data_IF_416462087045
#
_entry.id   IF_416462087045
#
_cell.length_a   1.000
_cell.length_b   1.000
_cell.length_c   1.000
_cell.angle_alpha   90.00
_cell.angle_beta   90.00
_cell.angle_gamma   90.00
#
_symmetry.space_group_name_H-M   'P 1'
#
loop_
_entity.id
_entity.type
_entity.pdbx_description
1 polymer ?
#
# COMPACT_ATOMS: atom_id res chain seq x y z
N UNK A 1 -6.40 -10.48 69.23
CA UNK A 1 -5.43 -9.77 70.08
C UNK A 1 -5.12 -8.59 68.29
N UNK A 2 -6.04 -7.85 67.61
CA UNK A 2 -6.19 -6.60 67.54
C UNK A 2 -4.59 -5.46 67.30
N UNK A 3 -4.64 -4.98 66.23
CA UNK A 3 -5.15 -3.59 66.25
C UNK A 3 -4.62 -3.59 64.60
N UNK A 4 -5.41 -3.32 63.32
CA UNK A 4 -6.51 -2.04 63.00
C UNK A 4 -5.66 -0.93 63.34
N UNK A 5 -5.80 -0.44 61.56
CA UNK A 5 -5.88 1.24 61.43
C UNK A 5 -5.84 0.98 59.72
N UNK A 6 -7.26 1.27 59.07
CA UNK A 6 -7.72 2.15 57.94
C UNK A 6 -8.09 3.39 57.83
N UNK A 7 -7.94 3.47 56.42
CA UNK A 7 -8.69 5.10 55.96
C UNK A 7 -7.91 5.88 56.03
N UNK A 8 -7.88 6.79 54.80
CA UNK A 8 -8.91 7.74 53.82
C UNK A 8 -8.73 7.73 52.45
N UNK A 9 -9.53 7.79 51.19
CA UNK A 9 -9.87 8.34 50.13
C UNK A 9 -10.38 9.59 50.06
N UNK A 10 -9.66 10.40 49.69
CA UNK A 10 -10.37 11.64 48.94
C UNK A 10 -10.25 12.29 47.67
N UNK A 11 -11.46 12.45 47.12
CA UNK A 11 -11.71 13.44 45.99
C UNK A 11 -13.11 13.38 45.79
N UNK A 12 -14.19 14.28 45.40
CA UNK A 12 -14.09 15.51 44.93
C UNK A 12 -14.79 16.62 44.79
N UNK A 13 -14.03 18.11 44.51
CA UNK A 13 -14.82 18.98 44.34
C UNK A 13 -14.66 20.10 43.09
N UNK A 14 -15.67 20.03 42.40
CA UNK A 14 -16.15 21.26 41.57
C UNK A 14 -17.82 21.57 41.42
N UNK A 15 -18.43 22.64 40.74
CA UNK A 15 -17.85 24.22 40.99
C UNK A 15 -18.01 24.93 41.71
N UNK A 16 -18.09 26.21 41.12
CA UNK A 16 -18.15 27.39 41.20
C UNK A 16 -18.45 28.55 40.16
N UNK A 17 -19.94 29.66 40.02
CA UNK A 17 -20.00 29.94 39.07
C UNK A 17 -19.48 31.44 38.33
N UNK A 18 -20.04 31.35 37.36
CA UNK A 18 -19.93 33.10 37.06
C UNK A 18 -18.69 33.47 36.19
N UNK A 19 -18.81 33.99 35.02
CA UNK A 19 -19.36 35.23 34.74
C UNK A 19 -19.62 35.37 32.67
N UNK A 20 -21.25 35.45 32.28
CA UNK A 20 -21.35 36.06 31.32
C UNK A 20 -20.34 37.61 30.78
N UNK A 21 -20.08 37.25 29.54
CA UNK A 21 -19.56 38.33 28.82
C UNK A 21 -20.22 38.00 27.42
N UNK A 22 -21.81 39.03 27.32
CA UNK A 22 -22.07 39.66 25.83
C UNK A 22 -21.37 39.35 24.48
N UNK A 23 -22.61 38.57 23.81
CA UNK A 23 -22.15 38.83 21.94
C UNK A 23 -23.07 40.43 21.95
N UNK A 24 -22.17 40.66 21.02
CA UNK A 24 -22.77 41.73 20.16
C UNK A 24 -21.84 41.99 19.07
N UNK A 25 -22.05 42.05 17.59
CA UNK A 25 -22.53 42.54 16.81
C UNK A 25 -22.16 43.27 15.89
N UNK A 26 -21.74 42.65 15.27
CA UNK A 26 -21.29 43.97 13.60
C UNK A 26 -20.50 42.94 12.31
N UNK A 27 -21.58 42.30 11.44
CA UNK A 27 -22.34 43.51 10.25
C UNK A 27 -20.52 44.11 9.45
N UNK A 28 -20.72 43.25 7.74
CA UNK A 28 -20.37 43.98 7.03
C UNK A 28 -19.16 44.35 6.66
N UNK A 29 -18.03 44.41 5.75
CA UNK A 29 -17.39 44.83 5.06
C UNK A 29 -17.00 43.90 3.90
N UNK A 30 -17.64 44.49 2.46
CA UNK A 30 -16.94 43.84 1.45
C UNK A 30 -15.42 44.31 1.04
N UNK A 31 -14.46 43.93 0.58
CA UNK A 31 -13.67 43.89 -0.19
C UNK A 31 -13.47 43.18 -1.16
N UNK A 32 -13.73 44.58 -2.77
CA UNK A 32 -13.10 43.59 -3.95
C UNK A 32 -11.92 44.06 -4.12
N UNK A 33 -11.25 43.22 -4.50
CA UNK A 33 -10.07 43.34 -5.20
C UNK A 33 -9.98 43.29 -6.77
N UNK A 34 -9.96 44.08 -7.37
CA UNK A 34 -9.30 44.09 -9.08
C UNK A 34 -8.69 43.77 -9.48
N UNK A 35 -8.97 43.07 -10.95
CA UNK A 35 -7.69 42.42 -11.80
C UNK A 35 -7.00 43.82 -11.97
N UNK A 36 -5.82 42.94 -12.00
CA UNK A 36 -4.57 43.90 -12.76
C UNK A 36 -4.07 43.11 -13.73
N UNK A 37 -4.45 42.99 -14.83
CA UNK A 37 -3.62 42.72 -16.02
C UNK A 37 -2.34 42.67 -16.57
N UNK A 38 -1.28 41.94 -16.45
CA UNK A 38 0.26 42.78 -17.16
C UNK A 38 0.11 41.45 -18.34
N UNK A 39 0.47 41.59 -19.43
CA UNK A 39 1.60 40.97 -19.87
C UNK A 39 1.81 39.93 -20.18
N UNK A 40 1.87 39.02 -21.60
CA UNK A 40 2.50 38.04 -22.28
C UNK A 40 4.38 38.54 -22.23
N UNK A 41 5.09 37.63 -22.30
CA UNK A 41 6.21 37.33 -22.99
C UNK A 41 6.66 35.65 -22.78
N UNK A 42 6.60 35.35 -23.61
CA UNK A 42 7.12 33.93 -24.64
C UNK A 42 8.36 33.80 -24.48
N UNK A 43 8.40 32.52 -24.14
CA UNK A 43 9.46 31.14 -25.13
C UNK A 43 9.92 30.01 -24.63
N UNK A 44 10.36 28.89 -24.85
CA UNK A 44 9.64 28.03 -25.70
C UNK A 44 9.35 26.47 -25.61
N UNK A 45 8.60 26.06 -26.49
CA UNK A 45 8.12 24.82 -25.76
C UNK A 45 8.51 23.42 -25.84
N UNK A 46 8.97 22.92 -24.57
CA UNK A 46 8.93 21.52 -24.60
C UNK A 46 7.73 20.68 -25.06
N UNK A 47 7.33 19.81 -26.00
CA UNK A 47 6.94 18.75 -26.16
C UNK A 47 6.51 18.30 -25.37
N UNK A 48 5.42 17.13 -24.35
CA UNK A 48 5.03 16.72 -23.70
C UNK A 48 4.28 15.48 -23.93
N UNK A 49 4.75 14.66 -24.33
CA UNK A 49 4.33 13.34 -25.18
C UNK A 49 3.13 12.80 -24.22
N UNK A 50 1.62 13.52 -24.52
CA UNK A 50 0.34 12.77 -23.75
C UNK A 50 0.26 11.33 -24.41
N UNK A 51 0.00 10.52 -23.90
CA UNK A 51 -0.37 9.34 -24.25
C UNK A 51 -1.52 9.07 -23.54
N UNK A 52 -3.03 9.23 -23.71
CA UNK A 52 -3.97 8.68 -23.43
C UNK A 52 -4.30 7.43 -24.07
N UNK A 53 -5.13 6.58 -22.73
CA UNK A 53 -5.55 5.41 -23.18
C UNK A 53 -5.89 5.09 -22.06
N UNK A 54 -7.23 5.02 -21.37
CA UNK A 54 -7.85 3.36 -21.11
C UNK A 54 -9.07 4.02 -20.49
N UNK A 55 -10.10 4.28 -21.61
CA UNK A 55 -11.55 4.16 -21.19
C UNK A 55 -12.38 3.53 -21.88
N UNK A 56 -13.38 2.59 -21.29
CA UNK A 56 -14.50 1.50 -21.71
C UNK A 56 -13.73 -0.09 -22.04
N UNK A 57 -14.08 -0.56 -20.98
CA UNK A 57 -15.06 -2.22 -21.40
C UNK A 57 -16.27 -1.99 -20.92
N UNK A 58 -17.08 -2.34 -21.84
CA UNK A 58 -18.51 -2.10 -21.89
C UNK A 58 -18.27 -3.73 -22.73
N UNK A 59 -18.63 -4.91 -22.04
CA UNK A 59 -19.20 -5.94 -23.30
C UNK A 59 -20.83 -5.76 -23.21
N UNK A 60 -21.26 -5.78 -24.36
CA UNK A 60 -22.69 -5.99 -25.06
C UNK A 60 -22.38 -7.47 -25.79
N UNK A 61 -23.77 -8.49 -25.25
CA UNK A 61 -23.53 -9.76 -25.49
C UNK A 61 -23.45 -9.79 -26.81
N UNK A 62 -23.37 -11.15 -27.69
CA UNK A 62 -24.21 -11.57 -28.91
C UNK A 62 -24.48 -12.57 -29.01
N UNK A 63 -26.04 -13.53 -29.20
CA UNK A 63 -26.58 -14.82 -28.92
C UNK A 63 -26.48 -15.18 -30.64
N UNK A 64 -26.76 -16.26 -30.73
CA UNK A 64 -27.16 -17.08 -31.88
C UNK A 64 -25.95 -17.86 -32.94
N UNK A 65 -26.44 -18.81 -33.52
CA UNK A 65 -27.57 -19.18 -34.02
C UNK A 65 -27.33 -20.83 -33.96
N UNK A 66 -28.35 -21.36 -33.69
CA UNK A 66 -28.54 -23.54 -34.48
C UNK A 66 -28.15 -23.30 -35.35
N UNK A 67 -27.26 -24.03 -36.35
CA UNK A 67 -28.18 -24.93 -37.48
C UNK A 67 -27.46 -26.30 -37.45
N UNK A 68 -28.95 -27.18 -37.54
CA UNK A 68 -28.98 -28.75 -37.98
C UNK A 68 -28.49 -29.01 -39.37
N UNK A 69 -28.18 -29.72 -39.73
CA UNK A 69 -27.85 -30.80 -40.52
C UNK A 69 -27.95 -32.34 -40.27
N UNK A 70 -28.93 -32.66 -41.22
CA UNK A 70 -29.18 -33.80 -41.40
C UNK A 70 -28.61 -35.23 -41.25
N UNK A 71 -29.22 -36.74 -40.78
CA UNK A 71 -28.91 -37.86 -40.82
C UNK A 71 -28.13 -38.68 -41.98
N UNK A 72 -27.59 -39.25 -42.11
CA UNK A 72 -27.58 -41.04 -42.55
C UNK A 72 -26.89 -41.31 -41.75
N UNK A 73 -27.41 -43.26 -41.69
CA UNK A 73 -27.09 -43.98 -41.20
C UNK A 73 -26.80 -45.29 -42.34
N UNK A 74 -26.11 -46.30 -42.30
CA UNK A 74 -26.00 -47.92 -42.36
C UNK A 74 -25.02 -48.39 -42.40
N UNK A 75 -24.73 -49.43 -41.99
CA UNK A 75 -23.24 -50.89 -42.23
C UNK A 75 -22.30 -50.43 -41.36
N UNK A 76 -22.26 -51.47 -40.31
CA UNK A 76 -22.16 -52.98 -40.33
C UNK A 76 -20.75 -53.35 -40.31
N UNK A 77 -20.58 -53.73 -38.57
CA UNK A 77 -19.18 -54.11 -38.17
C UNK A 77 -19.35 -54.41 -36.88
N UNK A 78 -19.06 -55.86 -36.30
CA UNK A 78 -18.68 -56.43 -35.16
C UNK A 78 -18.37 -55.54 -33.93
N UNK A 79 -18.41 -55.75 -32.82
CA UNK A 79 -17.78 -55.08 -31.88
C UNK A 79 -16.85 -55.87 -30.93
N UNK A 80 -15.27 -56.27 -31.39
CA UNK A 80 -14.63 -57.35 -30.55
C UNK A 80 -14.43 -57.07 -29.01
N UNK A 81 -15.02 -57.53 -28.50
CA UNK A 81 -14.15 -57.76 -27.09
C UNK A 81 -13.33 -57.34 -26.00
N UNK A 82 -13.14 -55.94 -25.54
CA UNK A 82 -12.45 -55.78 -24.96
C UNK A 82 -12.87 -55.09 -23.45
N UNK A 83 -13.40 -55.99 -22.92
CA UNK A 83 -13.68 -56.02 -21.08
C UNK A 83 -12.07 -55.63 -20.61
N UNK A 84 -11.63 -54.80 -20.14
CA UNK A 84 -10.66 -54.70 -19.32
C UNK A 84 -9.79 -53.18 -19.45
N UNK A 85 -9.79 -52.24 -18.20
CA UNK A 85 -9.19 -50.78 -17.81
C UNK A 85 -9.82 -49.88 -17.70
N UNK A 86 -10.85 -49.50 -17.49
CA UNK A 86 -11.24 -48.33 -17.32
C UNK A 86 -11.09 -47.91 -15.69
N UNK A 87 -10.17 -48.17 -14.86
CA UNK A 87 -9.60 -47.40 -13.83
C UNK A 87 -9.67 -46.02 -14.28
N UNK A 88 -10.48 -45.48 -13.70
CA UNK A 88 -10.73 -44.03 -14.09
C UNK A 88 -9.55 -43.46 -13.69
N UNK A 89 -8.61 -42.42 -14.36
CA UNK A 89 -7.65 -41.51 -14.04
C UNK A 89 -8.32 -40.51 -13.86
N UNK A 90 -9.22 -40.44 -12.44
CA UNK A 90 -9.83 -38.89 -12.17
C UNK A 90 -8.43 -38.06 -12.42
N UNK A 91 -8.98 -37.08 -13.47
CA UNK A 91 -8.15 -35.79 -14.14
C UNK A 91 -7.92 -35.22 -13.17
N UNK A 92 -6.28 -35.28 -12.75
CA UNK A 92 -5.74 -33.91 -12.16
C UNK A 92 -5.72 -33.16 -12.77
N UNK A 93 -6.86 -32.10 -12.50
CA UNK A 93 -6.68 -30.70 -13.02
C UNK A 93 -5.18 -30.53 -12.73
N UNK A 94 -4.23 -29.69 -13.70
CA UNK A 94 -3.22 -29.44 -13.15
C UNK A 94 -3.18 -28.00 -12.26
N UNK A 95 -2.91 -28.24 -11.42
CA UNK A 95 -2.85 -27.32 -10.13
C UNK A 95 -1.79 -25.71 -11.40
N UNK A 96 -2.20 -24.91 -10.82
CA UNK A 96 -1.82 -23.64 -11.65
C UNK A 96 -0.44 -23.11 -11.32
N UNK A 97 0.58 -23.42 -11.88
CA UNK A 97 1.96 -23.28 -11.36
C UNK A 97 1.92 -21.69 -10.63
N UNK A 98 2.76 -21.75 -9.43
CA UNK A 98 2.85 -20.64 -8.62
C UNK A 98 3.34 -19.42 -9.11
N UNK A 99 2.43 -18.41 -9.55
CA UNK A 99 2.42 -17.27 -10.60
C UNK A 99 3.78 -16.04 -9.47
N UNK A 100 3.57 -16.04 -8.26
CA UNK A 100 4.31 -15.93 -7.16
C UNK A 100 4.27 -15.70 -5.47
N UNK A 101 4.96 -15.33 -5.06
CA UNK A 101 5.01 -14.62 -3.59
C UNK A 101 4.51 -13.54 -2.91
N UNK A 102 3.15 -13.03 -2.33
CA UNK A 102 2.56 -11.89 -2.10
C UNK A 102 3.09 -11.58 -0.97
N UNK A 103 3.77 -10.84 -0.37
CA UNK A 103 4.54 -10.86 1.20
C UNK A 103 3.55 -9.32 1.47
N UNK A 104 2.58 -9.34 2.81
CA UNK A 104 1.98 -8.13 3.51
C UNK A 104 2.81 -7.71 4.67
N UNK A 105 2.97 -6.53 4.86
CA UNK A 105 3.33 -5.80 6.00
C UNK A 105 2.68 -5.35 6.40
N UNK A 106 1.87 -4.91 7.72
CA UNK A 106 1.11 -4.36 8.35
C UNK A 106 1.69 -3.74 9.97
N UNK A 107 2.71 -2.46 10.06
CA UNK A 107 2.97 -1.87 10.79
C UNK A 107 2.04 -1.67 12.17
N UNK A 108 2.15 -2.26 13.19
CA UNK A 108 0.56 -1.94 14.15
C UNK A 108 1.54 -1.36 15.37
N UNK A 109 1.16 -0.19 16.33
CA UNK A 109 1.59 -0.55 17.09
C UNK A 109 -0.13 0.36 18.39
N UNK A 110 -1.06 -0.69 18.91
CA UNK A 110 -1.58 -0.09 20.08
C UNK A 110 -2.66 -0.33 18.72
N UNK A 111 -2.86 -1.51 18.07
CA UNK A 111 -4.22 -1.40 17.18
C UNK A 111 -5.44 -2.71 17.47
N UNK A 112 -5.76 -2.85 18.34
CA UNK A 112 -6.11 -3.72 19.04
C UNK A 112 -7.93 -4.29 18.69
N UNK A 113 -8.38 -2.85 18.10
CA UNK A 113 -10.03 -2.43 17.77
C UNK A 113 -9.65 -2.58 16.16
N UNK A 114 -8.53 -2.38 15.63
CA UNK A 114 -8.32 -3.18 14.07
C UNK A 114 -8.28 -3.98 13.22
N UNK A 115 -6.94 -4.18 13.84
CA UNK A 115 -6.33 -5.58 13.23
C UNK A 115 -6.59 -6.08 12.78
N UNK A 116 -7.56 -6.97 13.29
CA UNK A 116 -8.70 -8.35 13.39
C UNK A 116 -9.42 -8.55 12.64
N UNK A 117 -10.21 -7.00 12.13
CA UNK A 117 -11.04 -6.66 10.40
C UNK A 117 -10.08 -6.08 9.99
N UNK A 118 -9.12 -5.76 9.93
CA UNK A 118 -7.87 -5.46 8.61
C UNK A 118 -7.45 -6.88 8.31
N UNK A 119 -7.02 -7.92 8.78
CA UNK A 119 -6.64 -9.13 8.64
C UNK A 119 -7.89 -10.22 7.85
N UNK A 120 -9.13 -9.49 8.38
CA UNK A 120 -10.23 -10.58 7.55
C UNK A 120 -10.27 -9.67 6.14
N UNK A 121 -9.82 -8.79 6.27
CA UNK A 121 -10.49 -8.30 4.69
C UNK A 121 -9.30 -8.46 3.70
N UNK A 122 -7.93 -8.91 4.03
CA UNK A 122 -7.12 -9.29 2.67
C UNK A 122 -7.42 -10.41 2.09
N UNK A 123 -7.38 -10.55 0.69
CA UNK A 123 -8.28 -11.62 -0.17
C UNK A 123 -7.45 -12.51 -0.44
N UNK A 124 -7.20 -13.26 0.70
CA UNK A 124 -6.23 -14.21 0.48
C UNK A 124 -6.66 -15.40 -0.25
N UNK A 125 -8.04 -15.89 -0.35
CA UNK A 125 -8.79 -16.78 -0.70
C UNK A 125 -8.18 -16.46 -2.52
N UNK A 126 -8.69 -15.14 -2.87
CA UNK A 126 -8.59 -14.86 -4.59
C UNK A 126 -7.35 -14.88 -4.61
N UNK A 127 -6.19 -14.17 -3.98
CA UNK A 127 -4.65 -14.05 -4.54
C UNK A 127 -4.48 -15.76 -4.51
N UNK A 128 -4.61 -16.70 -4.08
CA UNK A 128 -4.28 -18.02 -3.94
C UNK A 128 -5.20 -18.29 -5.11
N UNK A 129 -6.20 -18.51 -5.45
CA UNK A 129 -6.93 -19.02 -6.91
C UNK A 129 -6.42 -17.89 -7.43
N UNK A 130 -5.76 -17.24 -7.76
CA UNK A 130 -5.56 -16.60 -8.63
C UNK A 130 -3.48 -17.23 -9.12
N UNK A 131 -3.44 -18.10 -8.15
CA UNK A 131 -1.80 -18.99 -8.14
C UNK A 131 -1.02 -18.15 -7.35
N UNK A 132 -1.25 -17.34 -6.34
CA UNK A 132 -0.16 -16.92 -5.48
C UNK A 132 -0.20 -17.33 -4.33
N UNK A 133 1.10 -17.86 -3.60
CA UNK A 133 1.30 -17.57 -2.40
C UNK A 133 1.04 -16.38 -1.55
N UNK A 134 0.19 -16.53 -0.30
CA UNK A 134 0.25 -15.24 0.81
C UNK A 134 0.48 -15.32 1.78
N UNK A 135 1.80 -14.47 2.69
CA UNK A 135 2.14 -14.48 3.76
C UNK A 135 2.08 -12.73 4.18
N UNK A 136 1.12 -12.61 5.84
CA UNK A 136 1.04 -11.66 7.06
C UNK A 136 2.13 -11.54 7.34
N UNK A 137 2.49 -10.35 7.83
CA UNK A 137 3.36 -10.07 8.58
C UNK A 137 3.39 -8.75 9.22
N UNK A 138 2.63 -8.80 10.43
CA UNK A 138 2.30 -7.63 11.61
C UNK A 138 3.79 -7.54 12.27
N UNK A 139 4.08 -5.94 11.85
CA UNK A 139 4.93 -5.17 12.19
C UNK A 139 5.11 -4.53 13.74
N UNK A 140 5.39 -5.51 14.90
CA UNK A 140 4.33 -4.71 16.33
C UNK A 140 5.28 -3.34 16.86
N UNK A 141 5.13 -2.92 16.85
CA UNK A 141 5.32 -1.65 17.62
C UNK A 141 6.17 -1.65 18.99
N UNK A 142 5.92 -2.51 19.51
CA UNK A 142 5.91 -3.25 21.55
C UNK A 142 4.52 -2.62 21.86
N UNK A 143 3.56 -3.20 21.25
CA UNK A 143 1.93 -2.88 21.54
C UNK A 143 1.97 -3.25 23.05
N UNK A 144 0.78 -2.16 24.36
CA UNK A 144 1.09 -2.54 25.17
C UNK A 144 -0.53 -2.86 25.74
N UNK A 145 -1.58 -3.21 24.38
CA UNK A 145 -2.97 -3.49 24.42
C UNK A 145 -3.06 -4.95 24.13
N UNK A 146 -3.76 -5.37 23.51
CA UNK A 146 -4.56 -6.72 23.38
C UNK A 146 -4.08 -7.03 21.73
N UNK A 147 -3.01 -5.99 21.01
CA UNK A 147 -2.91 -6.40 19.26
C UNK A 147 -1.99 -7.44 19.56
N UNK A 148 -1.40 -8.15 20.28
CA UNK A 148 -0.37 -9.09 20.18
C UNK A 148 -1.24 -10.43 20.32
N UNK A 149 -2.49 -10.09 21.01
CA UNK A 149 -3.38 -11.09 21.25
C UNK A 149 -4.39 -11.72 20.11
N UNK A 150 -4.76 -10.54 19.48
CA UNK A 150 -5.68 -10.35 18.21
C UNK A 150 -4.88 -11.01 17.02
N UNK A 151 -3.79 -10.65 16.96
CA UNK A 151 -3.00 -11.36 16.03
C UNK A 151 -2.68 -12.90 15.74
N UNK A 152 -2.74 -13.12 17.29
CA UNK A 152 -2.26 -14.73 17.47
C UNK A 152 -3.55 -15.75 16.66
N UNK A 153 -4.65 -15.31 17.20
CA UNK A 153 -5.95 -15.81 16.89
C UNK A 153 -5.92 -15.50 15.35
N UNK A 154 -5.47 -15.07 14.54
CA UNK A 154 -5.84 -14.48 13.16
C UNK A 154 -4.54 -15.60 12.09
N UNK A 155 -3.85 -15.88 12.53
CA UNK A 155 -2.64 -16.87 11.98
C UNK A 155 -1.91 -16.68 11.03
N UNK A 156 -1.73 -14.79 11.44
CA UNK A 156 -1.01 -13.94 10.88
C UNK A 156 0.62 -14.06 11.72
N UNK A 157 1.78 -13.89 10.71
CA UNK A 157 3.30 -13.84 11.62
C UNK A 157 3.16 -12.62 12.33
N UNK A 158 4.06 -12.87 13.43
CA UNK A 158 4.42 -11.38 13.88
C UNK A 158 5.77 -10.99 14.37
N UNK A 159 6.24 -9.90 13.30
CA UNK A 159 7.90 -8.99 13.90
C UNK A 159 7.71 -8.45 14.80
N UNK A 160 8.08 -8.54 16.01
CA UNK A 160 8.52 -7.29 16.90
C UNK A 160 9.62 -6.31 16.96
N UNK A 161 9.44 -5.55 16.57
CA UNK A 161 10.45 -4.14 16.35
C UNK A 161 11.69 -4.10 17.61
N UNK A 162 12.79 -3.75 17.67
CA UNK A 162 13.83 -3.48 18.48
C UNK A 162 13.35 -1.61 18.31
N UNK A 163 13.33 -0.99 19.95
CA UNK A 163 13.70 0.47 19.28
C UNK A 163 12.47 1.10 19.26
N UNK A 164 12.10 2.18 18.44
CA UNK A 164 10.68 2.47 18.37
C UNK A 164 10.34 3.50 17.27
N UNK A 165 9.12 3.49 16.89
CA UNK A 165 8.69 4.64 15.80
C UNK A 165 8.48 3.46 14.30
N UNK A 166 7.47 3.62 13.07
CA UNK A 166 7.68 2.99 12.12
C UNK A 166 8.20 3.14 11.33
N UNK A 167 8.99 3.82 10.46
CA UNK A 167 10.50 3.53 10.00
C UNK A 167 11.23 2.50 10.49
N UNK A 168 11.65 2.56 11.86
CA UNK A 168 12.47 1.97 12.74
C UNK A 168 11.83 -0.01 12.28
N UNK A 169 10.53 -0.08 12.82
CA UNK A 169 10.41 -1.17 12.55
C UNK A 169 10.00 -1.91 11.11
N UNK A 170 9.58 -0.86 10.39
CA UNK A 170 9.05 -1.44 8.89
C UNK A 170 10.92 -1.83 8.27
N UNK A 171 11.59 -1.13 8.48
CA UNK A 171 13.43 -1.36 8.13
C UNK A 171 13.68 -2.90 8.36
N UNK A 172 13.43 -3.17 9.95
CA UNK A 172 14.26 -4.03 10.78
C UNK A 172 13.36 -5.92 9.77
N UNK A 173 12.00 -5.40 9.57
CA UNK A 173 10.97 -6.51 8.83
C UNK A 173 11.59 -6.61 7.92
N UNK A 174 11.80 -5.47 6.42
CA UNK A 174 12.32 -5.62 5.17
C UNK A 174 13.19 -6.37 5.32
N UNK A 175 14.40 -5.76 5.93
CA UNK A 175 15.69 -6.22 6.13
C UNK A 175 15.45 -8.08 6.96
N UNK A 176 14.87 -8.16 7.33
CA UNK A 176 14.67 -9.65 7.94
C UNK A 176 14.16 -10.80 6.83
N UNK A 177 13.18 -10.40 6.63
CA UNK A 177 12.53 -10.98 4.92
C UNK A 177 13.24 -11.21 3.91
N UNK A 178 13.99 -9.91 3.36
CA UNK A 178 14.87 -9.86 2.05
C UNK A 178 15.90 -11.20 2.52
N UNK A 179 16.46 -10.64 3.94
CA UNK A 179 17.48 -11.66 4.11
C UNK A 179 17.63 -13.19 4.16
N UNK A 180 16.14 -13.68 5.07
CA UNK A 180 15.81 -15.28 5.18
C UNK A 180 15.34 -15.37 3.74
N UNK A 181 15.47 -14.98 2.71
CA UNK A 181 14.92 -15.49 1.48
C UNK A 181 16.49 -15.81 0.66
N UNK A 182 17.28 -14.90 0.77
CA UNK A 182 18.30 -15.10 0.19
C UNK A 182 19.72 -15.94 0.46
N UNK A 183 19.17 -16.76 2.01
CA UNK A 183 19.73 -17.92 2.24
C UNK A 183 18.80 -19.44 1.96
N UNK A 184 17.71 -19.29 1.35
CA UNK A 184 16.97 -20.60 1.10
C UNK A 184 16.91 -20.89 -0.45
N UNK A 185 17.18 -20.58 -0.51
CA UNK A 185 17.22 -21.24 -2.92
C UNK A 185 18.74 -20.54 -3.51
N UNK A 186 19.27 -22.16 -4.06
CA UNK A 186 20.42 -21.45 -5.37
C UNK A 186 19.85 -21.62 -6.48
N UNK A 187 19.01 -21.04 -7.40
CA UNK A 187 18.87 -20.35 -8.34
C UNK A 187 17.64 -19.84 -9.18
N UNK A 188 16.37 -20.78 -8.49
CA UNK A 188 14.92 -20.90 -9.69
C UNK A 188 13.59 -20.06 -8.09
N UNK A 189 14.27 -18.92 -8.55
CA UNK A 189 13.02 -17.77 -7.67
C UNK A 189 11.58 -17.48 -8.00
N UNK A 190 10.72 -17.74 -7.59
CA UNK A 190 9.10 -17.41 -7.81
C UNK A 190 9.27 -15.57 -7.69
N UNK A 191 8.22 -15.05 -8.81
CA UNK A 191 8.20 -13.45 -8.55
C UNK A 191 8.15 -13.08 -7.40
N UNK A 192 8.34 -12.13 -6.25
CA UNK A 192 7.88 -11.53 -5.28
C UNK A 192 7.65 -10.38 -4.88
N UNK A 193 6.47 -10.52 -4.62
CA UNK A 193 5.52 -8.98 -4.38
C UNK A 193 5.26 -8.81 -2.68
N UNK A 194 5.62 -7.30 -2.80
CA UNK A 194 6.01 -6.90 -0.89
C UNK A 194 4.71 -6.14 -0.90
N UNK A 195 3.65 -5.66 -0.05
CA UNK A 195 3.03 -4.73 0.63
C UNK A 195 3.77 -4.56 1.58
N UNK A 196 2.70 -2.80 2.16
CA UNK A 196 2.63 -2.27 2.96
C UNK A 196 1.28 -1.32 3.36
N UNK A 197 0.21 -1.74 4.65
CA UNK A 197 -0.57 -0.97 4.70
C UNK A 197 -0.91 -0.83 6.39
N UNK A 198 -1.52 0.39 6.53
CA UNK A 198 -1.77 0.85 7.89
C UNK A 198 -2.50 -0.37 8.13
N UNK A 199 -2.28 -0.87 10.11
CA UNK A 199 -3.42 -1.74 10.31
C UNK A 199 -4.19 -1.35 10.93
N UNK A 200 -4.70 -0.33 10.99
CA UNK A 200 -5.74 0.85 11.30
C UNK A 200 -7.52 0.71 10.37
N UNK A 201 -7.38 0.34 9.94
CA UNK A 201 -8.49 -0.21 9.26
C UNK A 201 -8.81 0.87 7.62
N UNK A 202 -7.61 2.14 7.81
CA UNK A 202 -8.06 2.68 7.27
C UNK A 202 -7.79 2.59 5.43
N UNK A 203 -6.85 1.86 4.69
CA UNK A 203 -6.90 1.41 3.28
C UNK A 203 -7.53 0.43 3.44
N UNK A 204 -8.41 0.25 2.25
CA UNK A 204 -8.62 -1.23 1.33
C UNK A 204 -7.70 -2.08 1.14
N UNK A 205 -7.61 -3.14 1.97
CA UNK A 205 -6.79 -4.61 1.92
C UNK A 205 -7.42 -5.00 0.14
N UNK A 206 -8.19 -4.94 0.13
CA UNK A 206 -9.50 -5.68 -0.60
C UNK A 206 -8.44 -5.54 -2.32
N UNK A 207 -7.69 -4.69 -2.79
CA UNK A 207 -6.89 -3.51 -3.22
C UNK A 207 -5.71 -4.42 -4.32
N UNK A 208 -5.34 -5.44 -3.43
CA UNK A 208 -4.18 -5.98 -3.34
C UNK A 208 -3.92 -6.61 -5.03
N UNK A 209 -5.05 -7.22 -4.95
CA UNK A 209 -4.97 -7.65 -6.79
C UNK A 209 -4.68 -6.61 -7.78
N UNK A 210 -5.16 -5.87 -8.02
CA UNK A 210 -5.08 -4.55 -8.75
C UNK A 210 -3.72 -3.96 -8.54
N UNK A 211 -3.29 -3.82 -7.57
CA UNK A 211 -1.91 -3.31 -7.41
C UNK A 211 -0.82 -4.58 -8.14
N UNK A 212 -1.30 -5.82 -8.25
CA UNK A 212 -0.10 -6.64 -8.51
C UNK A 212 -0.15 -6.79 -10.12
N UNK A 213 -1.63 -6.67 -10.39
CA UNK A 213 -1.79 -6.28 -12.15
C UNK A 213 -0.93 -5.07 -12.46
N UNK A 214 -0.28 -4.27 -11.35
CA UNK A 214 0.23 -2.94 -12.11
C UNK A 214 2.00 -3.18 -12.08
N UNK A 215 2.31 -3.93 -10.62
CA UNK A 215 3.26 -4.65 -10.60
C UNK A 215 4.00 -5.93 -11.44
N UNK A 216 3.05 -6.36 -11.73
CA UNK A 216 2.93 -7.31 -13.18
C UNK A 216 3.00 -6.34 -14.62
N UNK A 217 2.92 -5.48 -14.84
CA UNK A 217 2.85 -5.28 -16.16
C UNK A 217 4.42 -4.09 -15.92
N UNK A 218 5.16 -4.12 -15.05
CA UNK A 218 6.34 -3.89 -15.06
C UNK A 218 6.86 -2.34 -14.64
N UNK A 219 5.79 -2.06 -13.47
CA UNK A 219 5.97 -1.29 -12.74
C UNK A 219 6.74 -1.59 -11.26
N UNK A 220 7.39 -0.56 -10.78
CA UNK A 220 8.87 -1.11 -9.59
C UNK A 220 7.90 -1.18 -8.52
N UNK A 221 6.98 0.31 -7.88
CA UNK A 221 7.02 0.82 -7.20
C UNK A 221 5.09 1.34 -7.21
N UNK A 222 4.54 0.89 -6.92
CA UNK A 222 3.16 1.09 -6.88
C UNK A 222 2.46 1.77 -5.42
N UNK A 223 1.85 3.17 -5.27
CA UNK A 223 1.28 3.68 -4.41
C UNK A 223 -0.10 3.84 -4.17
N UNK A 224 -0.65 3.78 -3.14
CA UNK A 224 -2.30 4.05 -3.33
C UNK A 224 -2.58 5.41 -3.32
N UNK A 225 -2.81 6.35 -3.88
CA UNK A 225 -3.39 7.39 -3.69
C UNK A 225 -4.67 8.08 -3.27
N UNK A 226 -4.37 8.64 -1.82
CA UNK A 226 -5.83 9.14 -1.19
C UNK A 226 -6.45 9.89 -1.67
N UNK A 227 -5.92 10.75 -2.91
CA UNK A 227 -6.69 12.24 -3.15
C UNK A 227 -6.85 11.94 -4.90
N UNK A 228 -6.86 10.53 -5.51
CA UNK A 228 -7.09 10.20 -6.20
C UNK A 228 -8.69 9.27 -6.39
N UNK A 229 -8.93 8.76 -5.20
CA UNK A 229 -9.88 8.02 -4.79
C UNK A 229 -10.88 8.51 -4.04
N UNK A 230 -11.81 8.12 -3.23
CA UNK A 230 -12.56 8.37 -2.18
C UNK A 230 -12.32 8.74 -1.04
N UNK A 231 -12.84 9.91 0.00
CA UNK A 231 -12.07 10.15 1.47
C UNK A 231 -13.56 9.87 2.46
N UNK A 232 -13.52 9.13 3.34
CA UNK A 232 -14.86 8.94 4.40
C UNK A 232 -14.30 10.16 5.11
N UNK A 233 -15.93 10.78 5.82
CA UNK A 233 -15.37 12.21 6.08
C UNK A 233 -14.79 11.91 7.46
N UNK A 234 -14.13 13.17 7.59
CA UNK A 234 -13.41 12.89 9.08
C UNK A 234 -12.09 11.91 9.07
N UNK A 235 -12.02 11.24 7.66
CA UNK A 235 -10.83 10.33 7.54
C UNK A 235 -9.58 10.95 7.53
N UNK A 236 -9.49 12.22 7.22
CA UNK A 236 -8.09 13.12 7.44
C UNK A 236 -8.81 14.66 7.48
N UNK A 237 -7.81 15.07 8.83
CA UNK A 237 -8.13 16.47 9.26
C UNK A 237 -7.59 17.24 8.02
N UNK A 238 -8.51 18.60 7.68
CA UNK A 238 -7.64 19.60 6.95
C UNK A 238 -6.26 19.90 6.98
N UNK A 239 -5.70 20.02 8.19
CA UNK A 239 -4.14 20.44 8.21
C UNK A 239 -3.73 19.13 7.60
N UNK A 240 -3.58 18.05 7.69
CA UNK A 240 -3.25 16.81 7.06
C UNK A 240 -3.30 16.72 5.88
N UNK A 241 -4.12 16.89 5.50
CA UNK A 241 -4.73 17.50 3.57
C UNK A 241 -4.34 18.25 3.05
N UNK A 242 -3.76 19.56 3.39
CA UNK A 242 -2.89 20.66 3.00
C UNK A 242 -1.91 20.82 3.23
N UNK A 243 -1.08 19.76 4.36
CA UNK A 243 0.42 19.37 4.28
C UNK A 243 0.55 18.57 3.97
N UNK A 244 -0.02 17.68 3.41
CA UNK A 244 0.40 16.13 2.23
C UNK A 244 0.29 16.45 1.14
N UNK A 245 -0.17 17.45 0.49
CA UNK A 245 -0.64 18.01 -1.06
C UNK A 245 0.54 19.01 -0.53
N UNK A 246 1.21 19.69 0.16
CA UNK A 246 2.35 20.85 0.11
C UNK A 246 3.74 19.94 0.20
N UNK A 247 3.78 18.69 0.96
CA UNK A 247 5.15 18.09 0.89
C UNK A 247 4.72 17.06 -0.27
N UNK A 248 3.81 16.95 -0.90
CA UNK A 248 3.20 15.98 -1.98
C UNK A 248 4.30 17.21 -3.31
N UNK A 249 4.02 18.34 -3.26
CA UNK A 249 4.55 19.48 -4.09
C UNK A 249 5.68 19.24 -3.88
N UNK A 250 6.35 19.46 -2.97
CA UNK A 250 8.04 19.17 -2.65
C UNK A 250 8.48 18.29 -2.81
N UNK A 251 8.15 16.88 -2.96
CA UNK A 251 8.38 15.81 -3.04
C UNK A 251 8.61 16.15 -5.03
N UNK A 252 7.62 16.59 -5.93
CA UNK A 252 7.66 16.29 -6.69
C UNK A 252 8.72 17.18 -7.12
N UNK A 253 8.82 18.97 -6.95
CA UNK A 253 9.96 19.84 -6.89
C UNK A 253 11.20 18.80 -6.77
N UNK A 254 11.14 18.33 -5.63
CA UNK A 254 12.85 17.91 -5.66
C UNK A 254 13.43 16.77 -6.29
N UNK A 255 12.58 15.63 -7.14
CA UNK A 255 13.11 14.55 -6.91
C UNK A 255 12.57 14.32 -8.66
N UNK A 256 11.71 15.21 -9.73
CA UNK A 256 10.79 15.12 -10.82
C UNK A 256 10.37 14.27 -11.19
N UNK A 257 9.94 13.30 -9.89
CA UNK A 257 8.70 12.26 -10.36
C UNK A 257 7.18 12.52 -10.04
N UNK A 258 6.34 12.30 -10.29
CA UNK A 258 4.78 12.83 -10.38
C UNK A 258 4.15 12.44 -9.16
N UNK A 259 4.35 12.54 -8.21
CA UNK A 259 3.58 11.64 -7.11
C UNK A 259 1.85 13.22 -6.46
N UNK A 260 1.00 12.39 -6.40
CA UNK A 260 0.00 13.05 -5.58
C UNK A 260 0.17 12.78 -4.00
N UNK A 261 0.31 12.18 -3.58
CA UNK A 261 -0.18 11.53 -1.96
C UNK A 261 1.71 11.00 -1.13
N UNK A 262 2.28 11.86 -1.53
CA UNK A 262 3.30 11.26 -0.63
C UNK A 262 3.24 10.61 0.56
N UNK A 263 2.83 11.01 1.35
CA UNK A 263 2.84 10.49 2.84
C UNK A 263 1.30 9.56 2.51
N UNK A 264 0.85 8.82 1.38
CA UNK A 264 0.06 7.68 1.65
C UNK A 264 1.01 6.24 2.01
N UNK A 265 0.13 5.54 3.22
CA UNK A 265 0.87 4.33 3.81
C UNK A 265 0.47 2.95 2.85
N UNK A 266 -0.20 3.07 1.49
CA UNK A 266 -0.51 1.70 1.04
C UNK A 266 0.50 1.79 -0.12
N UNK A 267 1.50 0.66 0.18
CA UNK A 267 2.80 0.40 -1.44
C UNK A 267 2.43 -0.69 -1.49
N UNK A 268 3.50 -0.69 -2.44
CA UNK A 268 3.50 -2.22 -3.57
C UNK A 268 4.55 -1.98 -4.12
N UNK A 269 5.79 -3.02 -3.97
CA UNK A 269 7.30 -3.02 -4.44
C UNK A 269 7.40 -4.42 -5.02
N UNK A 270 8.41 -4.63 -6.26
CA UNK A 270 8.84 -5.94 -6.62
C UNK A 270 10.20 -6.35 -5.36
N UNK A 271 10.49 -7.02 -5.44
CA UNK A 271 11.19 -7.33 -4.61
C UNK A 271 12.86 -7.16 -4.98
N UNK A 272 13.18 -6.88 -6.44
CA UNK A 272 14.55 -6.10 -6.67
C UNK A 272 14.49 -4.92 -6.15
N UNK A 273 13.21 -3.93 -6.59
CA UNK A 273 13.26 -2.36 -5.88
C UNK A 273 12.94 -2.65 -4.27
N UNK A 274 12.87 -3.27 -3.99
CA UNK A 274 12.81 -3.13 -2.21
C UNK A 274 13.71 -3.14 -1.91
N UNK A 275 14.62 -4.49 -2.13
CA UNK A 275 15.95 -4.86 -1.68
C UNK A 275 17.15 -3.88 -1.96
N UNK A 276 16.62 -2.65 -3.17
CA UNK A 276 17.93 -1.23 -3.31
C UNK A 276 17.25 -0.27 -3.16
N UNK A 277 16.16 0.09 -1.80
CA UNK A 277 16.06 0.90 -1.40
C UNK A 277 17.10 0.95 -0.22
N UNK A 278 17.44 1.94 0.21
CA UNK A 278 18.66 2.36 1.38
C UNK A 278 18.09 2.92 2.40
N UNK A 279 16.91 3.01 3.12
CA UNK A 279 15.98 3.46 4.18
C UNK A 279 16.49 3.77 5.35
N UNK A 280 16.59 5.30 6.25
CA UNK A 280 17.02 5.82 6.75
C UNK A 280 16.17 5.93 7.99
N UNK A 281 14.73 5.81 7.28
CA UNK A 281 13.41 6.36 8.32
C UNK A 281 13.68 5.51 9.59
N UNK A 282 12.94 6.58 10.89
CA UNK A 282 12.95 5.65 11.93
C UNK A 282 11.32 6.15 12.64
N UNK A 283 10.80 6.80 11.97
CA UNK A 283 9.50 7.28 12.90
C UNK A 283 8.21 7.19 11.32
N UNK A 284 7.32 8.37 11.09
CA UNK A 284 6.56 8.92 10.10
C UNK A 284 7.21 9.50 9.05
N UNK A 285 8.39 9.68 9.13
CA UNK A 285 9.20 9.52 7.68
C UNK A 285 9.04 8.97 6.54
N UNK A 286 9.45 7.58 6.89
CA UNK A 286 8.90 6.57 6.48
C UNK A 286 8.77 6.72 4.63
N UNK A 287 7.20 6.96 4.85
CA UNK A 287 6.77 7.58 3.38
C UNK A 287 7.26 8.27 2.76
N UNK A 288 7.90 9.55 3.12
CA UNK A 288 8.87 10.00 2.25
C UNK A 288 10.08 9.73 1.65
N UNK A 289 10.79 8.95 2.60
CA UNK A 289 11.92 8.25 2.66
C UNK A 289 11.78 7.10 2.12
N UNK A 290 10.99 6.36 1.52
CA UNK A 290 10.76 5.47 0.67
C UNK A 290 10.78 6.10 -0.67
N UNK A 291 9.99 7.03 -1.02
CA UNK A 291 9.47 8.22 -2.34
C UNK A 291 10.85 8.13 -2.50
N UNK A 292 11.76 9.06 -1.78
CA UNK A 292 12.88 9.54 -2.28
C UNK A 292 13.91 8.55 -2.69
N UNK A 293 14.17 7.20 -1.96
CA UNK A 293 14.93 6.66 -2.01
C UNK A 293 14.82 5.74 -3.47
N UNK A 294 13.15 4.92 -3.73
CA UNK A 294 12.49 4.98 -4.94
C UNK A 294 13.06 5.95 -6.33
N UNK A 295 12.68 6.97 -5.97
CA UNK A 295 13.08 8.55 -7.40
C UNK A 295 14.38 8.28 -7.50
N UNK A 296 15.42 8.35 -6.32
CA UNK A 296 16.93 9.15 -6.66
C UNK A 296 17.09 7.22 -7.29
N UNK A 297 16.69 5.85 -7.11
CA UNK A 297 16.97 4.83 -7.83
C UNK A 297 16.11 4.37 -9.48
N UNK A 298 15.89 5.56 -10.04
CA UNK A 298 14.71 5.83 -10.78
C UNK A 298 13.96 4.76 -11.10
N UNK A 299 12.65 4.88 -10.27
CA UNK A 299 12.47 3.46 -10.13
C UNK A 299 11.02 3.32 -10.70
N UNK A 300 9.98 2.92 -11.48
CA UNK A 300 9.10 3.60 -12.25
C UNK A 300 7.94 2.74 -10.87
N UNK A 301 7.62 4.34 -10.96
CA UNK A 301 7.04 4.97 -9.86
C UNK A 301 4.98 5.23 -10.54
N UNK A 302 3.86 4.20 -9.92
CA UNK A 302 2.72 4.79 -10.37
C UNK A 302 1.91 4.93 -9.44
N UNK A 303 0.52 5.58 -9.47
CA UNK A 303 -0.63 5.91 -8.53
C UNK A 303 -1.88 5.30 -8.98
N UNK A 304 -2.55 4.19 -7.90
CA UNK A 304 -4.08 3.57 -8.07
C UNK A 304 -4.27 4.47 -7.09
N UNK A 305 -5.92 4.93 -7.67
CA UNK A 305 -6.69 5.82 -6.53
C UNK A 305 -7.58 4.76 -5.70
N UNK A 306 -7.62 5.22 -4.62
CA UNK A 306 -7.54 4.13 -3.31
C UNK A 306 -9.06 4.48 -2.31
N UNK A 307 -10.00 4.14 -1.77
CA UNK A 307 -11.03 4.88 -1.32
C UNK A 307 -10.38 4.58 0.19
N UNK A 308 -10.01 5.93 0.87
CA UNK A 308 -10.02 5.51 2.05
C UNK A 308 -10.70 6.11 3.93
N UNK A 309 -10.76 5.01 4.02
CA UNK A 309 -11.73 5.06 5.25
C UNK A 309 -11.54 5.73 6.54
N UNK A 310 -12.22 6.03 7.19
CA UNK A 310 -12.24 6.45 8.65
C UNK A 310 -11.39 5.79 9.39
N UNK A 311 -10.47 6.01 10.53
CA UNK A 311 -9.65 5.23 11.15
C UNK A 311 -10.21 4.68 12.32
N UNK A 312 -9.94 3.63 12.81
CA UNK A 312 -10.45 2.64 13.91
C UNK A 312 -9.66 3.03 15.27
N UNK A 313 -10.11 3.43 15.92
CA UNK A 313 -9.42 3.73 17.32
C UNK A 313 -8.60 5.43 17.05
N UNK A 314 -8.08 5.58 18.22
CA UNK A 314 -7.18 7.01 18.42
C UNK A 314 -6.02 7.04 17.43
N UNK A 315 -5.88 8.40 16.81
CA UNK A 315 -4.61 8.67 16.23
C UNK A 315 -3.41 9.43 16.56
N UNK A 316 -2.10 8.50 15.81
CA UNK A 316 -0.96 8.75 16.76
C UNK A 316 -0.30 9.81 16.85
N UNK A 317 -0.28 10.26 15.87
CA UNK A 317 0.23 11.96 15.21
C UNK A 317 0.16 13.25 15.63
N UNK A 318 1.29 13.35 15.83
CA UNK A 318 1.55 15.51 16.13
C UNK A 318 1.64 16.12 14.88
N UNK A 319 0.25 16.67 13.83
CA UNK A 319 0.72 17.28 13.06
C UNK A 319 2.51 17.71 12.25
N UNK A 320 2.31 19.09 13.23
CA UNK A 320 3.16 20.15 12.74
C UNK A 320 4.57 19.67 12.60
N UNK A 321 5.19 19.20 13.79
CA UNK A 321 6.17 18.62 14.09
C UNK A 321 6.47 17.75 13.18
N UNK A 322 5.71 16.89 12.95
CA UNK A 322 6.10 15.56 12.15
C UNK A 322 6.07 16.10 10.72
N UNK A 323 5.49 16.79 10.07
CA UNK A 323 5.09 17.55 8.66
C UNK A 323 6.59 18.00 8.37
N UNK A 324 7.38 18.69 9.51
CA UNK A 324 8.88 19.72 9.54
C UNK A 324 9.56 18.47 9.11
N UNK A 325 9.35 17.48 10.04
CA UNK A 325 10.43 15.84 9.83
C UNK A 325 10.10 15.39 8.63
N UNK A 326 9.53 14.90 8.11
CA UNK A 326 8.85 14.21 6.59
C UNK A 326 9.83 15.56 5.46
N UNK A 327 9.34 16.73 5.40
CA UNK A 327 9.62 17.90 4.90
C UNK A 327 11.40 17.48 4.53
N UNK A 328 12.00 17.67 5.80
CA UNK A 328 13.57 17.59 6.25
C UNK A 328 14.15 16.47 5.94
N UNK A 329 13.29 15.24 5.72
CA UNK A 329 13.72 13.51 5.58
C UNK A 329 14.00 13.74 3.52
N UNK A 330 12.65 14.62 2.90
CA UNK A 330 12.85 14.63 1.35
C UNK A 330 13.64 15.41 0.85
N UNK A 331 14.26 16.56 1.80
CA UNK A 331 15.75 17.41 1.60
C UNK A 331 16.61 16.51 2.13
N UNK A 332 17.21 15.82 2.46
CA UNK A 332 18.38 15.03 2.80
C UNK A 332 18.54 13.98 2.38
N UNK A 333 17.30 13.63 1.74
CA UNK A 333 17.70 12.26 0.99
C UNK A 333 17.90 12.92 -0.68
N UNK A 334 17.60 14.03 -0.78
CA UNK A 334 17.59 14.51 -1.75
C UNK A 334 19.02 14.99 -2.23
N UNK A 335 19.76 15.67 -0.70
CA UNK A 335 21.00 16.28 -0.69
C UNK A 335 22.37 15.29 -0.90
N UNK A 336 21.99 13.81 -0.07
CA UNK A 336 22.87 12.91 0.40
C UNK A 336 22.94 12.26 -0.45
N UNK A 337 21.96 11.81 -1.93
CA UNK A 337 22.25 11.10 -3.23
C UNK A 337 22.23 9.67 -3.17
N UNK A 338 22.23 8.75 -3.34
CA UNK A 338 22.22 7.28 -3.28
C UNK A 338 23.19 7.09 -2.48
N UNK A 339 23.16 6.63 -0.99
CA UNK A 339 24.23 6.13 -0.53
C UNK A 339 24.83 5.12 -0.95
N UNK A 340 25.99 5.23 -2.52
CA UNK A 340 26.19 4.20 -2.62
C UNK A 340 27.21 2.79 -1.76
N UNK A 341 26.10 2.02 -1.68
CA UNK A 341 27.15 0.55 -1.34
C UNK A 341 27.72 -0.08 -2.55
N UNK A 342 29.29 -0.20 -2.53
CA UNK A 342 29.60 -0.79 -3.93
C UNK A 342 29.67 -1.84 -3.43
N UNK A 343 28.32 -2.62 -4.36
CA UNK A 343 28.19 -3.50 -5.49
C UNK A 343 26.64 -3.29 -5.47
N UNK A 344 26.98 -4.17 -7.48
CA UNK A 344 25.75 -4.21 -8.24
C UNK A 344 25.51 -2.88 -9.29
N UNK A 345 26.55 -2.49 -10.20
CA UNK A 345 25.51 -1.51 -11.24
C UNK A 345 25.69 -2.93 -12.59
N UNK A 346 24.56 -2.78 -12.55
CA UNK A 346 24.59 -3.87 -13.94
C UNK A 346 23.01 -4.04 -14.36
N UNK A 347 21.91 -3.78 -15.00
CA UNK A 347 20.61 -4.06 -15.97
C UNK A 347 20.76 -3.67 -17.17
N UNK A 348 21.29 -4.52 -17.87
CA UNK A 348 20.95 -4.15 -19.21
C UNK A 348 19.51 -3.71 -19.94
N UNK A 349 18.77 -3.01 -20.30
CA UNK A 349 17.92 -3.01 -20.81
C UNK A 349 17.11 -4.26 -22.01
N UNK A 350 16.52 -4.74 -21.54
CA UNK A 350 16.01 -6.19 -22.16
C UNK A 350 15.22 -5.34 -23.80
N UNK A 351 15.91 -5.17 -24.97
CA UNK A 351 15.71 -4.89 -26.28
C UNK A 351 14.95 -6.48 -26.29
N UNK A 352 13.78 -6.09 -26.83
CA UNK A 352 13.10 -6.88 -27.66
C UNK A 352 13.97 -7.68 -28.89
N UNK A 353 13.96 -9.34 -28.62
CA UNK A 353 14.26 -10.09 -29.77
C UNK A 353 12.88 -10.28 -30.60
N UNK A 354 13.02 -9.86 -31.48
CA UNK A 354 12.45 -10.00 -33.15
C UNK A 354 13.45 -11.07 -33.61
N UNK A 355 12.96 -12.15 -33.51
CA UNK A 355 13.05 -13.69 -34.00
C UNK A 355 12.28 -13.40 -35.86
N UNK A 356 13.46 -12.87 -36.42
CA UNK A 356 12.83 -13.56 -38.57
C UNK A 356 12.70 -15.35 -38.34
#
# INVERSE_FOLDING_TARGET
MMSSRRARARTPMAPSSSSRTKWNGMRNSSVRFSQVSTGRRGRPGVQTRRRRACESYRNDGLEGKSTTVIAQAMGGGQPEDTSARNSRVAGQHPQPSPRGHVVIFLPALNEERAIGHVLQRIPKAQLEAAGYTVSVWVVDGNSTDRTLEVIRKSGASVFVQTGRGKGNGMRQAFDHLLRSRDRADGGSREPEFYFMFDADGTYPPEMVPEFLEVLASGQDVVLGSRFLGKMAEGAMSNLNRVGNRILSALARLLFGVSVTDVCTGMWAFNADTLRELSLEARGFDLEADLFGSAALKEARITELPIDYAARIGPPKLIPLRTGLKIALRLFKRRLNGPSTSPEHRSKPSRASRTTS
#
